data_IF_784827341066
#
_entry.id   IF_784827341066
#
_cell.length_a   1.000
_cell.length_b   1.000
_cell.length_c   1.000
_cell.angle_alpha   90.00
_cell.angle_beta   90.00
_cell.angle_gamma   90.00
#
_symmetry.space_group_name_H-M   'P 1'
#
loop_
_entity.id
_entity.type
_entity.pdbx_description
1 polymer ?
#
# COMPACT_ATOMS: atom_id res chain seq x y z
N UNK A 1 0.42 12.77 2.23
CA UNK A 1 1.69 13.06 1.45
C UNK A 1 0.65 12.87 0.71
N UNK A 2 0.46 12.47 -1.02
CA UNK A 2 -0.55 12.13 -2.52
C UNK A 2 -1.08 11.07 -1.56
N UNK A 3 -0.98 10.19 -1.67
CA UNK A 3 -1.19 8.75 -1.23
C UNK A 3 -2.51 9.02 -0.27
N UNK A 4 -2.23 9.64 0.90
CA UNK A 4 -3.37 10.28 2.31
C UNK A 4 -4.49 10.91 1.50
N UNK A 5 -4.07 11.68 0.79
CA UNK A 5 -4.95 12.69 0.26
C UNK A 5 -6.07 11.91 -0.96
N UNK A 6 -5.70 10.87 -1.28
CA UNK A 6 -6.37 9.66 -2.74
C UNK A 6 -7.53 9.40 -1.63
N UNK A 7 -6.73 8.53 -0.12
CA UNK A 7 -7.24 7.68 0.67
C UNK A 7 -8.50 8.57 1.27
N UNK A 8 -7.71 9.33 1.80
CA UNK A 8 -9.19 10.71 2.04
C UNK A 8 -10.43 10.88 1.08
N UNK A 9 -10.09 11.14 -0.35
CA UNK A 9 -11.15 11.69 -0.95
C UNK A 9 -12.19 10.25 -1.23
N UNK A 10 -11.59 8.75 -1.30
CA UNK A 10 -11.98 7.57 -1.71
C UNK A 10 -13.09 7.79 -0.01
N UNK A 11 -12.07 7.45 0.66
CA UNK A 11 -13.09 7.61 2.06
C UNK A 11 -14.14 8.38 2.30
N UNK A 12 -14.21 9.83 2.01
CA UNK A 12 -15.17 10.53 1.62
C UNK A 12 -16.48 10.19 0.59
N UNK A 13 -16.56 9.20 0.06
CA UNK A 13 -16.91 8.59 -1.01
C UNK A 13 -17.67 7.38 -0.54
N UNK A 14 -17.05 7.30 1.25
CA UNK A 14 -17.77 6.01 1.31
C UNK A 14 -17.17 4.51 1.41
N UNK A 15 -16.04 4.54 0.31
CA UNK A 15 -15.12 3.29 -0.04
C UNK A 15 -13.84 3.02 0.96
N UNK A 16 -14.65 1.60 1.05
CA UNK A 16 -13.33 0.61 2.06
C UNK A 16 -12.09 0.94 1.71
N UNK A 17 -11.66 1.83 2.14
CA UNK A 17 -10.07 1.89 1.86
C UNK A 17 -9.11 0.97 2.76
N UNK A 18 -8.15 0.42 2.13
CA UNK A 18 -6.98 0.38 2.46
C UNK A 18 -6.08 0.53 2.43
N UNK A 19 -5.38 1.33 3.25
CA UNK A 19 -4.24 1.90 3.69
C UNK A 19 -2.81 0.98 3.61
N UNK A 20 -2.40 1.19 2.71
CA UNK A 20 -1.00 -0.52 2.49
C UNK A 20 0.48 0.77 2.69
N UNK A 21 0.99 0.62 3.99
CA UNK A 21 2.01 0.83 4.10
C UNK A 21 3.25 0.31 4.55
N UNK A 22 4.52 0.68 5.17
CA UNK A 22 5.35 -0.05 5.53
C UNK A 22 5.85 0.22 7.11
N UNK A 23 5.12 1.47 7.96
CA UNK A 23 5.12 1.75 8.72
C UNK A 23 4.23 2.00 9.73
N UNK A 24 3.84 0.76 10.83
CA UNK A 24 2.86 0.64 11.35
C UNK A 24 2.35 2.24 12.03
N UNK A 25 2.80 2.39 12.86
CA UNK A 25 2.85 4.06 13.58
C UNK A 25 2.04 4.80 12.57
N UNK A 26 3.06 5.40 11.56
CA UNK A 26 2.97 6.35 10.57
C UNK A 26 1.73 5.58 9.73
N UNK A 27 1.50 4.86 9.52
CA UNK A 27 -0.02 4.39 9.05
C UNK A 27 -1.35 4.33 10.00
N UNK A 28 -1.00 4.23 10.79
CA UNK A 28 -2.14 3.90 12.27
C UNK A 28 -3.06 5.38 12.62
N UNK A 29 -1.70 6.37 12.02
CA UNK A 29 -2.05 7.74 12.60
C UNK A 29 -2.88 8.31 11.84
N UNK A 30 -2.26 7.54 10.38
CA UNK A 30 -3.18 8.68 8.93
C UNK A 30 -4.94 8.05 8.55
N UNK A 31 -4.75 6.61 9.46
CA UNK A 31 -6.03 5.60 9.49
C UNK A 31 -6.88 6.65 10.46
N UNK A 32 -6.71 7.12 11.73
CA UNK A 32 -7.09 7.62 12.57
C UNK A 32 -7.95 9.09 11.96
N UNK A 33 -6.69 9.44 11.10
CA UNK A 33 -7.06 11.30 10.89
C UNK A 33 -7.99 11.12 9.75
N UNK A 34 -7.69 10.21 8.82
CA UNK A 34 -9.10 9.97 7.74
C UNK A 34 -10.28 9.72 8.47
N UNK A 35 -10.17 8.67 9.35
CA UNK A 35 -11.57 8.15 9.59
C UNK A 35 -12.43 9.39 10.54
N UNK A 36 -11.36 10.26 11.39
CA UNK A 36 -12.24 11.32 12.18
C UNK A 36 -12.89 12.66 10.86
N UNK A 37 -11.63 12.67 10.14
CA UNK A 37 -11.93 13.67 8.90
C UNK A 37 -13.13 13.18 7.77
N UNK A 38 -13.46 12.13 7.92
CA UNK A 38 -14.80 11.75 6.93
C UNK A 38 -16.12 11.02 7.52
N UNK A 39 -15.66 10.51 8.91
CA UNK A 39 -16.83 9.90 9.77
C UNK A 39 -16.59 8.20 8.88
N UNK A 40 -15.82 7.77 7.72
CA UNK A 40 -15.99 6.19 7.50
C UNK A 40 -15.25 5.76 7.71
N UNK A 41 -15.71 5.05 8.74
CA UNK A 41 -14.47 3.82 9.68
C UNK A 41 -14.21 2.48 8.90
N UNK A 42 -14.67 2.09 7.46
CA UNK A 42 -13.99 1.23 7.04
C UNK A 42 -12.62 1.66 6.16
N UNK A 43 -11.93 2.47 6.32
CA UNK A 43 -10.78 2.72 6.40
C UNK A 43 -9.65 1.99 7.31
N UNK A 44 -8.91 0.92 6.75
CA UNK A 44 -8.02 0.18 7.48
C UNK A 44 -6.43 0.10 7.02
N UNK A 45 -5.58 0.14 8.40
CA UNK A 45 -4.26 -0.36 7.86
C UNK A 45 -4.29 -1.87 7.28
N UNK A 46 -3.11 -2.05 6.38
CA UNK A 46 -2.25 -2.82 6.39
C UNK A 46 -0.88 -2.80 5.48
N UNK A 47 0.21 -3.73 6.40
CA UNK A 47 1.62 -3.82 6.66
C UNK A 47 2.04 -4.21 4.78
N UNK A 48 2.66 -3.03 4.25
CA UNK A 48 3.62 -3.20 2.54
C UNK A 48 4.74 -2.74 2.93
N UNK A 49 6.24 -3.29 2.43
CA UNK A 49 6.92 -3.25 2.31
C UNK A 49 7.11 -3.41 0.32
N UNK A 50 7.08 -2.37 -0.20
CA UNK A 50 7.15 -2.65 -1.86
C UNK A 50 8.61 -2.90 -2.24
N UNK A 51 9.27 -2.91 -1.54
CA UNK A 51 10.98 -3.31 -1.41
C UNK A 51 11.21 -4.94 -0.67
N UNK A 52 10.06 -5.02 -0.66
CA UNK A 52 10.10 -7.25 -0.41
C UNK A 52 9.06 -7.50 -0.94
N UNK A 53 10.03 -8.52 -2.24
CA UNK A 53 8.61 -9.35 -2.79
C UNK A 53 7.98 -10.27 -2.23
N UNK A 54 8.72 -10.98 -1.24
CA UNK A 54 7.81 -11.17 0.25
C UNK A 54 6.76 -10.86 1.30
N UNK A 55 7.06 -9.25 0.92
CA UNK A 55 6.10 -8.69 1.54
C UNK A 55 5.06 -8.52 0.98
N UNK A 56 5.59 -8.08 -0.40
CA UNK A 56 4.40 -8.04 -1.61
C UNK A 56 3.26 -9.36 -1.43
N UNK A 57 3.56 -10.78 -1.61
CA UNK A 57 3.30 -11.99 -2.09
C UNK A 57 1.85 -12.16 -0.63
N UNK A 58 2.67 -11.62 0.77
CA UNK A 58 1.61 -12.06 1.80
C UNK A 58 0.79 -10.65 2.06
N UNK A 59 0.84 -9.50 1.80
CA UNK A 59 -0.21 -8.60 1.31
C UNK A 59 -1.00 -9.06 0.31
N UNK A 60 -0.73 -9.42 -1.30
CA UNK A 60 -1.54 -9.65 -1.74
C UNK A 60 -2.37 -11.12 -1.60
N UNK A 61 -1.94 -12.34 -1.17
CA UNK A 61 -2.56 -13.25 -0.59
C UNK A 61 -4.12 -13.15 0.76
N UNK A 62 -3.45 -11.87 1.65
CA UNK A 62 -4.08 -11.54 2.64
C UNK A 62 -5.61 -10.90 2.31
N UNK A 63 -5.30 -10.05 0.96
CA UNK A 63 -6.26 -9.03 0.44
C UNK A 63 -7.29 -10.11 -0.26
N UNK A 64 -6.71 -11.02 -1.32
CA UNK A 64 -7.17 -11.73 -1.90
C UNK A 64 -8.21 -12.89 -1.00
N UNK A 65 -7.91 -12.97 0.08
CA UNK A 65 -8.80 -13.82 0.81
C UNK A 65 -9.66 -13.01 1.78
N UNK A 66 -9.23 -11.85 2.38
CA UNK A 66 -9.68 -10.76 3.00
C UNK A 66 -11.21 -10.32 2.46
N UNK A 67 -11.11 -9.94 1.29
CA UNK A 67 -11.55 -8.56 0.45
C UNK A 67 -12.11 -9.46 -0.28
N UNK A 68 -13.83 -9.63 -0.84
CA UNK A 68 -14.62 -10.22 -1.84
C UNK A 68 -14.17 -9.10 -3.42
N UNK A 69 -13.98 -8.42 -3.18
CA UNK A 69 -13.39 -7.89 -4.33
C UNK A 69 -12.99 -6.68 -3.81
N UNK A 70 -11.72 -6.18 -5.17
CA UNK A 70 -10.79 -5.07 -5.00
C UNK A 70 -11.47 -4.30 -6.62
N UNK A 71 -11.92 -3.19 -6.43
CA UNK A 71 -12.52 -1.96 -6.99
C UNK A 71 -11.11 -0.97 -7.80
N UNK A 72 -10.26 -0.59 -7.14
CA UNK A 72 -9.41 0.27 -7.29
C UNK A 72 -7.68 -0.28 -6.74
N UNK A 73 -6.85 -0.40 -7.20
CA UNK A 73 -5.44 -0.26 -7.05
C UNK A 73 -4.66 1.49 -7.34
N UNK A 74 -3.88 1.70 -6.15
CA UNK A 74 -3.71 3.31 -6.27
C UNK A 74 -1.81 2.95 -6.08
N UNK A 75 -1.33 2.30 -6.50
CA UNK A 75 0.51 2.16 -7.26
C UNK A 75 1.41 3.63 -6.42
N UNK A 76 1.09 4.26 -5.20
CA UNK A 76 1.63 5.33 -5.45
C UNK A 76 2.94 5.41 -4.17
N UNK A 77 3.27 4.34 -3.91
CA UNK A 77 4.52 4.34 -2.96
C UNK A 77 5.53 4.78 -4.51
N UNK A 78 6.43 5.14 -3.85
CA UNK A 78 7.73 5.50 -4.42
C UNK A 78 8.97 6.71 -3.63
N UNK A 79 10.03 6.35 -4.00
CA UNK A 79 11.35 6.68 -3.65
C UNK A 79 12.30 7.12 -4.42
N UNK A 80 13.05 8.50 -4.20
CA UNK A 80 14.23 8.81 -5.11
C UNK A 80 15.31 9.44 -4.28
N UNK A 81 16.44 9.56 -4.87
CA UNK A 81 17.68 10.06 -3.87
C UNK A 81 18.24 9.07 -2.92
N UNK A 82 17.58 7.86 -2.74
CA UNK A 82 18.62 6.77 -2.03
C UNK A 82 19.87 6.56 -2.49
N UNK A 83 20.82 5.77 -1.80
CA UNK A 83 22.01 5.74 -1.78
C UNK A 83 21.94 4.49 -2.47
N UNK A 84 23.09 3.83 -3.70
CA UNK A 84 22.60 2.49 -4.38
C UNK A 84 22.42 1.55 -3.03
N UNK A 85 21.93 0.38 -3.02
CA UNK A 85 21.81 -0.59 -2.31
C UNK A 85 21.03 -1.65 -3.00
N UNK A 86 21.59 -2.86 -2.59
CA UNK A 86 20.60 -4.35 -3.08
C UNK A 86 19.81 -4.44 -1.79
N UNK A 87 18.76 -5.28 -2.23
CA UNK A 87 17.66 -5.82 -1.22
C UNK A 87 18.19 -7.42 -0.81
N UNK A 88 17.84 -8.08 0.14
CA UNK A 88 18.37 -9.17 0.06
C UNK A 88 17.69 -10.30 -0.66
N UNK A 89 17.36 -9.65 -1.61
CA UNK A 89 16.76 -10.69 -2.92
C UNK A 89 17.56 -10.56 -3.80
N UNK A 90 18.75 -9.43 -3.84
CA UNK A 90 19.58 -9.40 -4.95
C UNK A 90 19.34 -8.47 -5.55
N UNK A 91 18.08 -7.24 -5.93
CA UNK A 91 17.50 -6.63 -6.51
C UNK A 91 17.92 -4.96 -6.12
N UNK A 92 18.44 -3.67 -7.10
CA UNK A 92 18.66 -2.99 -6.76
C UNK A 92 17.09 -2.28 -5.90
N UNK A 93 17.57 -1.47 -5.12
CA UNK A 93 16.50 -0.86 -4.11
C UNK A 93 15.05 0.12 -4.77
N UNK A 94 15.87 1.36 -5.17
CA UNK A 94 15.02 1.75 -5.75
C UNK A 94 14.21 1.44 -6.87
N UNK A 95 14.85 0.19 -7.81
CA UNK A 95 13.92 -0.55 -8.85
C UNK A 95 12.94 -1.14 -8.29
N UNK A 96 13.22 -1.91 -6.76
CA UNK A 96 12.42 -3.01 -6.62
C UNK A 96 11.37 -2.03 -5.89
N UNK A 97 11.23 -1.08 -5.01
CA UNK A 97 10.39 -0.14 -4.02
C UNK A 97 9.85 0.67 -5.16
N UNK A 98 10.07 0.94 -6.49
CA UNK A 98 9.35 1.83 -7.51
C UNK A 98 8.56 1.01 -8.77
N UNK A 99 9.43 0.07 -8.94
CA UNK A 99 9.09 -1.00 -9.91
C UNK A 99 8.32 -2.38 -10.09
N UNK A 100 9.24 -2.94 -9.44
CA UNK A 100 9.03 -4.40 -9.27
C UNK A 100 7.96 -4.66 -8.41
N UNK A 101 8.06 -3.96 -7.20
CA UNK A 101 7.27 -4.68 -5.79
C UNK A 101 5.91 -4.34 -6.37
N UNK A 102 5.47 -2.64 -7.07
CA UNK A 102 4.07 -2.73 -7.78
C UNK A 102 3.67 -3.24 -8.86
N UNK A 103 4.71 -3.34 -9.80
CA UNK A 103 5.01 -4.72 -11.03
C UNK A 103 3.68 -5.72 -10.13
N UNK A 104 4.94 -6.54 -9.38
CA UNK A 104 3.83 -7.99 -8.65
C UNK A 104 2.98 -7.59 -8.11
N UNK A 105 2.69 -6.44 -7.23
CA UNK A 105 1.47 -6.60 -6.48
C UNK A 105 0.02 -6.83 -7.50
N UNK A 106 0.36 -5.80 -8.64
CA UNK A 106 -0.94 -5.84 -9.44
C UNK A 106 -0.85 -6.78 -10.39
N UNK A 107 0.29 -7.75 -10.40
CA UNK A 107 -0.05 -9.26 -11.39
C UNK A 107 -1.07 -9.97 -10.14
N UNK A 108 -0.29 -10.30 -9.26
CA UNK A 108 -1.11 -11.11 -8.21
C UNK A 108 -2.32 -10.89 -8.04
N UNK A 109 -2.72 -9.17 -8.04
CA UNK A 109 -3.89 -8.34 -7.41
C UNK A 109 -5.41 -9.35 -8.39
N UNK A 110 -4.83 -9.35 -9.94
CA UNK A 110 -5.71 -9.32 -11.13
C UNK A 110 -5.74 -10.90 -11.61
N UNK A 111 -5.44 -11.41 -10.95
CA UNK A 111 -5.57 -13.25 -11.39
C UNK A 111 -4.55 -13.43 -12.63
#
# INVERSE_FOLDING_TARGET
>A
GIGKCVAMDLARRNARTILACRSQERGQAAVEEIRAATGNPAVVLRLLDTGSLASVRAFASAVLREESRLDVLVNNAGVTGLPFAITSEGLEQTFTINYLGPFLLTNLLLG
#
